data_IF_577125404021
#
_entry.id   IF_577125404021
#
_cell.length_a   1.000
_cell.length_b   1.000
_cell.length_c   1.000
_cell.angle_alpha   90.00
_cell.angle_beta   90.00
_cell.angle_gamma   90.00
#
_symmetry.space_group_name_H-M   'P 1'
#
loop_
_entity.id
_entity.type
_entity.pdbx_description
1 polymer ?
#
# COMPACT_ATOMS: atom_id res chain seq x y z
N UNK A 1 27.41 -14.40 1.78
CA UNK A 1 28.71 -13.40 1.47
C UNK A 1 28.30 -12.46 0.68
N UNK A 2 28.50 -11.35 0.78
CA UNK A 2 27.87 -10.04 -0.66
C UNK A 2 29.38 -9.33 -0.90
N UNK A 3 29.40 -9.48 -2.32
CA UNK A 3 30.17 -8.42 -2.57
C UNK A 3 29.84 -7.12 -2.45
N UNK A 4 30.43 -6.34 -2.28
CA UNK A 4 30.22 -4.59 -2.19
C UNK A 4 30.96 -4.18 -3.57
N UNK A 5 30.70 -2.92 -3.99
CA UNK A 5 30.73 -2.34 -5.68
C UNK A 5 32.10 -1.91 -5.66
N UNK A 6 33.30 -1.74 -4.36
CA UNK A 6 34.27 -1.99 -4.29
C UNK A 6 35.42 -3.03 -4.09
N UNK A 7 34.25 -4.32 -4.53
CA UNK A 7 35.58 -5.52 -4.75
C UNK A 7 35.84 -6.06 -2.77
N UNK A 8 34.99 -5.30 -1.86
CA UNK A 8 34.65 -5.91 -0.54
C UNK A 8 34.17 -6.86 -0.21
N UNK A 9 34.59 -7.57 0.51
CA UNK A 9 33.81 -8.97 1.01
C UNK A 9 33.26 -8.67 2.71
N UNK A 10 31.81 -9.08 2.41
CA UNK A 10 31.42 -9.10 4.04
C UNK A 10 30.71 -10.51 4.45
N UNK A 11 30.82 -10.82 5.12
CA UNK A 11 29.98 -12.13 5.87
C UNK A 11 29.07 -11.73 7.04
N UNK A 12 27.99 -12.51 6.66
CA UNK A 12 27.23 -12.08 8.01
C UNK A 12 26.30 -13.43 8.16
N UNK A 13 25.43 -13.78 9.09
CA UNK A 13 24.38 -15.07 9.19
C UNK A 13 23.49 -14.83 8.62
N UNK A 14 22.74 -13.47 8.19
CA UNK A 14 21.63 -12.64 7.42
C UNK A 14 21.75 -11.61 6.83
N UNK A 15 21.34 -11.36 5.54
CA UNK A 15 21.18 -9.74 4.94
C UNK A 15 20.24 -9.62 5.04
N UNK A 16 19.73 -8.77 6.05
CA UNK A 16 18.36 -7.52 5.22
C UNK A 16 18.52 -6.94 4.40
N UNK A 17 17.80 -6.95 3.50
CA UNK A 17 17.47 -6.06 2.32
C UNK A 17 16.37 -5.03 2.56
N UNK A 18 17.07 -4.05 3.49
CA UNK A 18 15.94 -2.37 3.36
C UNK A 18 16.57 -1.28 2.16
N UNK A 19 16.92 -2.06 1.17
CA UNK A 19 17.14 -0.95 0.21
C UNK A 19 16.07 0.22 -0.42
N UNK A 20 15.00 -0.78 -0.46
CA UNK A 20 13.50 -0.13 -0.91
C UNK A 20 13.01 -0.91 -2.04
N UNK A 21 12.13 -0.08 -2.99
CA UNK A 21 11.47 -0.64 -4.20
C UNK A 21 12.61 -1.12 -5.30
N UNK A 22 13.90 -0.52 -5.37
CA UNK A 22 14.93 -0.18 -6.44
C UNK A 22 15.93 -1.23 -5.87
N UNK A 23 15.67 -1.90 -4.65
CA UNK A 23 16.85 -3.04 -4.58
C UNK A 23 17.58 -3.74 -5.56
N UNK A 24 18.76 -3.94 -6.01
CA UNK A 24 19.47 -4.63 -6.56
C UNK A 24 19.18 -5.99 -6.13
N UNK A 25 18.83 -6.86 -4.81
CA UNK A 25 18.61 -7.75 -5.05
C UNK A 25 17.04 -8.16 -5.54
N UNK A 26 16.37 -7.32 -5.01
CA UNK A 26 14.62 -7.77 -5.34
C UNK A 26 15.14 -7.84 -7.22
N UNK A 27 15.67 -7.22 -7.70
CA UNK A 27 16.06 -7.40 -8.86
C UNK A 27 16.15 -8.56 -9.84
N UNK A 28 17.19 -9.28 -8.37
CA UNK A 28 17.42 -10.40 -9.05
C UNK A 28 16.56 -11.48 -8.95
N UNK A 29 15.76 -11.24 -8.14
CA UNK A 29 14.88 -12.16 -7.35
C UNK A 29 13.54 -12.05 -8.57
N UNK A 30 13.37 -10.73 -9.14
CA UNK A 30 12.21 -10.29 -9.78
C UNK A 30 12.30 -11.12 -10.99
N UNK A 31 13.93 -11.09 -11.33
CA UNK A 31 14.23 -11.78 -12.90
C UNK A 31 13.86 -10.48 -14.20
N UNK A 32 13.44 -9.71 -14.22
CA UNK A 32 13.21 -8.35 -14.73
C UNK A 32 11.42 -8.32 -14.66
N UNK A 33 10.54 -9.52 -14.44
CA UNK A 33 9.34 -8.70 -13.69
C UNK A 33 9.11 -7.51 -13.86
N UNK A 34 8.04 -7.19 -15.09
CA UNK A 34 7.40 -5.80 -14.47
C UNK A 34 6.35 -5.67 -13.31
N UNK A 35 6.37 -4.21 -12.95
CA UNK A 35 4.95 -3.93 -12.01
C UNK A 35 3.84 -4.62 -12.12
N UNK A 36 2.90 -4.68 -11.39
CA UNK A 36 1.25 -4.79 -11.57
C UNK A 36 0.86 -3.68 -12.16
N UNK A 37 1.13 -2.78 -11.35
CA UNK A 37 0.90 -0.85 -11.65
C UNK A 37 1.87 0.02 -11.02
N UNK A 38 1.64 1.23 -11.17
CA UNK A 38 2.60 2.10 -10.15
C UNK A 38 2.04 3.64 -9.52
N UNK A 39 2.21 3.85 -8.65
CA UNK A 39 2.29 5.46 -8.42
C UNK A 39 3.37 6.29 -8.42
N UNK A 40 2.55 6.88 -9.42
CA UNK A 40 4.22 8.50 -9.30
C UNK A 40 3.65 9.46 -8.67
N UNK A 41 4.14 10.24 -8.11
CA UNK A 41 4.08 11.09 -7.26
C UNK A 41 5.24 12.11 -7.91
N UNK A 42 4.33 13.62 -7.73
CA UNK A 42 5.13 15.30 -7.51
C UNK A 42 4.68 15.67 -6.97
N UNK A 43 5.56 16.55 -6.25
CA UNK A 43 5.24 17.45 -4.90
C UNK A 43 5.94 18.80 -4.84
N UNK A 44 6.01 19.22 -3.71
CA UNK A 44 6.64 20.67 -2.95
C UNK A 44 6.39 20.29 -0.94
N UNK A 45 7.51 20.59 -0.39
CA UNK A 45 7.17 21.50 0.54
C UNK A 45 7.44 22.95 0.17
N UNK A 46 6.74 23.62 0.84
CA UNK A 46 6.88 25.05 0.74
C UNK A 46 6.20 25.82 2.11
N UNK A 47 6.71 27.23 2.54
CA UNK A 47 6.97 27.93 3.44
C UNK A 47 5.83 28.94 3.02
N UNK A 48 5.05 29.40 3.67
CA UNK A 48 3.57 30.47 3.85
C UNK A 48 2.44 30.12 3.40
N UNK A 49 2.39 29.51 4.33
CA UNK A 49 0.54 28.54 3.98
C UNK A 49 0.26 29.28 5.84
N UNK A 50 -1.02 30.04 5.52
CA UNK A 50 -0.79 30.49 6.52
C UNK A 50 -2.33 29.90 7.49
N UNK A 51 -3.13 29.16 6.99
CA UNK A 51 -4.06 28.13 7.69
C UNK A 51 -3.60 26.71 7.10
N UNK A 52 -3.22 26.29 8.09
CA UNK A 52 -2.82 24.70 7.95
C UNK A 52 -2.25 23.86 8.98
N UNK A 53 -3.65 23.79 9.08
CA UNK A 53 -3.77 22.78 10.60
C UNK A 53 -5.10 21.51 9.82
N UNK A 54 -5.30 21.25 8.98
CA UNK A 54 -5.77 20.16 8.29
C UNK A 54 -4.72 19.36 7.30
N UNK A 55 -5.78 18.03 6.92
CA UNK A 55 -4.49 17.09 6.11
C UNK A 55 -5.27 16.51 5.56
N UNK A 56 -5.21 16.52 4.00
CA UNK A 56 -5.88 15.90 2.76
C UNK A 56 -5.21 14.30 2.55
N UNK A 57 -6.08 13.19 2.82
CA UNK A 57 -5.46 11.85 3.16
C UNK A 57 -5.38 11.87 1.36
N UNK A 58 -6.43 11.61 0.99
CA UNK A 58 -7.03 11.35 -0.54
C UNK A 58 -8.08 11.83 -0.97
N UNK A 59 -7.54 13.21 -1.62
CA UNK A 59 -8.37 14.61 -2.24
C UNK A 59 -8.66 14.06 -4.07
N UNK A 60 -9.51 13.82 -4.62
CA UNK A 60 -9.96 14.10 -6.04
C UNK A 60 -11.01 14.82 -6.33
N UNK A 61 -11.30 15.78 -6.98
CA UNK A 61 -11.77 16.84 -7.61
C UNK A 61 -11.98 16.84 -9.47
N UNK A 62 -10.88 16.29 -9.78
CA UNK A 62 -10.35 16.47 -11.57
C UNK A 62 -11.46 14.82 -12.12
N UNK A 63 -12.05 15.42 -13.27
CA UNK A 63 -12.39 14.15 -14.08
C UNK A 63 -10.95 13.69 -14.72
N UNK A 64 -10.58 12.53 -15.03
CA UNK A 64 -9.45 11.26 -15.57
C UNK A 64 -9.49 12.92 -17.03
N UNK A 65 -7.83 13.15 -16.83
CA UNK A 65 -7.16 14.11 -17.38
C UNK A 65 -6.50 13.26 -18.51
N UNK A 66 -6.41 14.43 -19.47
CA UNK A 66 -4.57 14.13 -19.96
C UNK A 66 -3.62 14.62 -19.93
N UNK A 67 -2.29 13.70 -19.91
CA UNK A 67 -0.76 14.38 -18.82
C UNK A 67 -0.25 14.30 -20.24
N UNK A 68 0.80 14.23 -20.96
CA UNK A 68 1.22 14.10 -22.06
C UNK A 68 0.56 13.01 -23.53
N UNK A 69 0.52 11.52 -23.36
CA UNK A 69 -0.05 10.74 -24.04
C UNK A 69 -0.88 10.18 -23.45
N UNK A 70 -0.99 10.51 -22.14
CA UNK A 70 -1.85 9.42 -21.09
C UNK A 70 -2.75 10.03 -20.47
N UNK A 71 -3.79 9.22 -20.30
CA UNK A 71 -5.70 9.34 -19.59
C UNK A 71 -4.95 9.03 -18.29
N UNK A 72 -4.94 9.90 -17.16
CA UNK A 72 -4.63 9.86 -15.54
C UNK A 72 -5.87 10.55 -14.77
N UNK A 73 -6.54 9.64 -13.74
CA UNK A 73 -6.72 10.53 -12.78
C UNK A 73 -5.83 10.79 -11.60
N UNK A 74 -5.95 12.02 -11.51
CA UNK A 74 -4.71 13.00 -10.51
C UNK A 74 -5.73 13.03 -9.09
N UNK A 75 -4.71 12.57 -8.17
CA UNK A 75 -5.04 12.81 -6.80
C UNK A 75 -4.13 13.80 -5.79
N UNK A 76 -4.31 14.21 -4.62
CA UNK A 76 -3.62 14.97 -3.89
C UNK A 76 -4.24 14.60 -2.54
N UNK A 77 -2.57 15.06 -1.84
CA UNK A 77 -2.86 14.51 -1.03
C UNK A 77 -1.79 16.36 -0.19
N UNK A 78 -1.86 16.43 1.07
CA UNK A 78 -1.28 17.53 1.80
C UNK A 78 -1.76 17.37 3.49
N UNK A 79 -0.19 17.97 4.12
CA UNK A 79 -0.43 17.90 4.89
C UNK A 79 0.80 18.85 6.11
N UNK A 80 0.54 19.30 6.88
CA UNK A 80 1.28 20.34 7.72
C UNK A 80 2.72 19.74 7.82
N UNK A 81 3.81 20.32 7.69
CA UNK A 81 5.39 20.02 7.47
C UNK A 81 5.78 19.82 9.20
N UNK A 82 6.81 18.71 9.73
CA UNK A 82 7.08 18.74 11.15
C UNK A 82 8.27 20.06 11.05
N UNK A 83 8.52 20.72 10.17
CA UNK A 83 9.60 21.83 9.87
C UNK A 83 9.02 23.46 10.67
N UNK A 84 7.63 23.53 10.25
CA UNK A 84 6.79 25.17 11.28
C UNK A 84 5.49 24.59 11.19
N UNK A 85 5.20 25.62 11.21
CA UNK A 85 3.21 25.83 11.31
C UNK A 85 3.15 26.14 10.16
N UNK A 86 3.64 27.24 9.45
CA UNK A 86 3.20 27.74 8.11
C UNK A 86 3.60 27.03 6.98
N UNK A 87 4.70 25.45 6.99
CA UNK A 87 5.42 24.79 6.49
C UNK A 87 4.26 23.07 5.91
N UNK A 88 4.31 23.18 4.52
CA UNK A 88 3.20 22.24 4.20
C UNK A 88 3.81 21.32 3.11
N UNK A 89 3.55 20.25 3.20
CA UNK A 89 4.17 19.27 1.83
C UNK A 89 2.67 19.18 1.38
N UNK A 90 2.82 19.45 0.12
CA UNK A 90 1.74 18.67 -1.11
C UNK A 90 1.79 17.98 -2.29
N UNK A 91 1.45 16.87 -2.50
CA UNK A 91 1.60 16.18 -3.25
C UNK A 91 0.68 15.47 -4.41
N UNK A 92 0.99 15.71 -5.60
CA UNK A 92 -0.07 15.23 -6.79
C UNK A 92 0.66 14.06 -6.96
N UNK A 93 -0.51 12.46 -7.05
CA UNK A 93 0.05 11.52 -7.44
C UNK A 93 -0.87 10.87 -8.38
N UNK A 94 -0.67 9.91 -9.56
CA UNK A 94 -1.66 9.52 -10.07
C UNK A 94 -0.99 7.64 -10.53
N UNK A 95 -2.12 7.16 -10.25
CA UNK A 95 -2.10 5.59 -10.21
C UNK A 95 -2.14 4.95 -11.81
N UNK A 96 -1.08 4.26 -12.75
CA UNK A 96 -0.71 3.95 -13.85
C UNK A 96 -0.26 2.40 -13.95
N UNK A 97 -0.51 1.77 -15.01
CA UNK A 97 -0.18 0.71 -15.69
C UNK A 97 1.57 0.93 -16.27
N UNK A 98 2.48 0.23 -16.08
CA UNK A 98 4.17 0.30 -16.24
C UNK A 98 4.08 0.01 -18.00
N UNK A 99 3.36 0.90 -18.66
CA UNK A 99 3.79 0.81 -20.34
C UNK A 99 4.66 1.97 -20.76
N UNK A 100 4.86 2.08 -21.91
CA UNK A 100 5.49 3.51 -22.61
C UNK A 100 4.71 4.69 -22.61
N UNK A 101 3.84 4.97 -22.77
CA UNK A 101 2.92 5.98 -22.89
C UNK A 101 2.32 6.40 -21.65
N UNK A 102 2.94 5.99 -20.07
CA UNK A 102 2.90 6.73 -19.01
C UNK A 102 3.52 7.71 -19.12
N UNK A 103 3.09 9.24 -18.49
CA UNK A 103 3.71 10.01 -18.07
C UNK A 103 4.93 9.95 -17.59
N UNK A 104 5.86 11.13 -17.93
CA UNK A 104 7.03 11.75 -17.15
C UNK A 104 6.76 11.68 -15.69
N UNK A 105 7.88 11.98 -14.87
CA UNK A 105 7.59 12.88 -13.81
C UNK A 105 8.26 13.83 -14.21
N UNK A 106 8.57 15.05 -14.96
CA UNK A 106 8.73 15.77 -14.78
C UNK A 106 7.50 16.38 -15.85
N UNK A 107 6.70 15.91 -16.86
CA UNK A 107 5.13 15.82 -17.70
C UNK A 107 4.36 15.82 -16.01
N UNK A 108 4.03 14.89 -15.01
CA UNK A 108 3.54 15.64 -13.72
C UNK A 108 3.70 16.48 -13.32
N UNK A 109 5.25 16.89 -12.96
CA UNK A 109 5.42 17.86 -12.21
C UNK A 109 4.86 19.45 -12.86
N UNK A 110 4.67 19.35 -14.27
CA UNK A 110 4.52 20.87 -15.23
C UNK A 110 2.79 20.96 -14.51
N UNK A 111 2.24 19.59 -14.95
CA UNK A 111 0.89 19.92 -14.60
C UNK A 111 0.86 20.18 -12.93
N UNK A 112 1.39 19.89 -11.99
CA UNK A 112 1.58 19.81 -10.48
C UNK A 112 1.63 21.63 -10.60
N UNK A 113 2.47 21.78 -10.73
CA UNK A 113 2.57 23.71 -10.44
C UNK A 113 1.57 24.36 -11.39
N UNK A 114 1.11 23.77 -12.63
CA UNK A 114 -0.85 24.36 -12.88
C UNK A 114 -1.40 24.26 -12.18
N UNK A 115 -1.64 23.39 -11.16
CA UNK A 115 -2.66 23.33 -10.71
C UNK A 115 -2.62 23.17 -9.34
N UNK A 116 -1.71 23.33 -8.50
CA UNK A 116 -1.43 23.34 -7.17
C UNK A 116 -1.93 24.94 -6.30
N UNK A 117 -1.76 25.79 -7.24
CA UNK A 117 -2.43 27.12 -6.51
C UNK A 117 -3.90 27.42 -6.37
N UNK A 118 -4.84 26.40 -6.80
CA UNK A 118 -5.71 26.08 -7.44
C UNK A 118 -6.71 25.24 -6.26
N UNK A 119 -5.61 23.85 -6.18
CA UNK A 119 -5.73 23.42 -5.27
C UNK A 119 -5.52 23.49 -3.66
N UNK A 120 -4.54 24.06 -3.59
CA UNK A 120 -3.87 24.91 -2.00
C UNK A 120 -4.75 25.99 -1.54
N UNK A 121 -5.72 27.12 -3.21
CA UNK A 121 -5.89 28.02 -2.69
C UNK A 121 -5.35 28.99 -2.02
N UNK A 122 -3.59 29.34 -2.56
CA UNK A 122 -2.78 29.98 -2.53
C UNK A 122 -1.96 30.07 -3.86
N UNK A 123 -1.27 31.61 -4.08
CA UNK A 123 -0.21 31.67 -5.38
C UNK A 123 1.18 31.24 -4.88
N UNK A 124 1.46 31.25 -5.83
CA UNK A 124 2.67 30.43 -5.93
C UNK A 124 4.06 31.96 -5.47
N UNK A 125 3.77 32.99 -6.34
CA UNK A 125 4.66 33.86 -5.63
C UNK A 125 4.47 33.91 -3.91
N UNK A 126 3.18 33.79 -3.01
CA UNK A 126 3.11 34.06 -1.84
C UNK A 126 4.00 32.98 -1.24
N UNK A 127 4.77 31.42 -1.76
CA UNK A 127 5.04 30.44 -1.29
C UNK A 127 6.60 30.36 -1.57
N UNK A 128 7.56 29.68 -0.40
CA UNK A 128 8.65 29.68 -1.11
C UNK A 128 9.10 28.05 -0.90
N UNK A 129 9.70 28.14 -2.24
CA UNK A 129 9.88 25.95 -2.07
C UNK A 129 11.05 25.77 -1.43
N UNK A 130 10.76 25.21 -0.51
CA UNK A 130 11.92 24.43 0.56
C UNK A 130 12.40 23.43 -0.27
N UNK A 131 11.36 22.47 -0.53
CA UNK A 131 11.83 21.53 -1.64
C UNK A 131 10.84 21.09 -2.51
N UNK A 132 11.26 20.15 -3.74
CA UNK A 132 10.69 19.43 -4.49
C UNK A 132 10.55 18.30 -4.45
N UNK A 133 10.12 17.27 -4.23
CA UNK A 133 9.72 15.70 -4.19
C UNK A 133 9.01 15.12 -5.47
N UNK A 134 9.61 14.00 -5.84
CA UNK A 134 8.91 13.39 -7.14
C UNK A 134 9.32 11.56 -6.52
N UNK A 135 8.83 10.57 -7.20
CA UNK A 135 8.70 9.38 -7.08
C UNK A 135 8.04 8.43 -7.62
N UNK A 136 8.64 7.38 -7.46
CA UNK A 136 7.44 5.87 -8.45
C UNK A 136 7.53 4.96 -7.34
N UNK A 137 6.42 4.99 -7.33
CA UNK A 137 6.34 3.14 -6.39
C UNK A 137 5.69 2.29 -7.16
N UNK A 138 6.44 1.40 -7.33
CA UNK A 138 5.87 -0.25 -8.25
C UNK A 138 5.00 -0.99 -7.12
N UNK A 139 4.03 -1.36 -7.81
CA UNK A 139 3.19 -2.14 -6.97
C UNK A 139 3.15 -3.54 -7.71
N UNK A 140 3.14 -4.92 -6.75
CA UNK A 140 3.07 -6.23 -7.19
C UNK A 140 2.31 -6.88 -6.28
N UNK A 141 1.28 -7.74 -7.03
CA UNK A 141 0.29 -8.65 -6.51
C UNK A 141 0.72 -9.33 -5.30
N UNK A 142 1.65 -9.97 -5.37
CA UNK A 142 2.36 -10.86 -5.02
C UNK A 142 3.73 -10.60 -4.20
N UNK A 143 2.52 -9.59 -3.31
CA UNK A 143 3.26 -9.28 -1.89
C UNK A 143 2.96 -9.70 -0.53
N UNK A 144 3.40 -9.87 0.33
CA UNK A 144 4.74 -10.02 0.87
C UNK A 144 5.54 -10.26 -0.10
N UNK A 145 6.54 -9.75 -0.40
CA UNK A 145 7.62 -10.50 -1.29
C UNK A 145 8.06 -12.01 -0.31
N UNK A 146 7.93 -13.29 -0.57
CA UNK A 146 8.59 -14.54 0.04
C UNK A 146 10.05 -14.35 -0.40
N UNK A 147 11.27 -14.85 0.85
CA UNK A 147 12.83 -14.85 0.33
C UNK A 147 13.01 -15.86 -0.72
N UNK A 148 13.44 -15.42 -1.56
CA UNK A 148 13.93 -16.18 -2.82
C UNK A 148 15.14 -17.09 -2.49
N UNK A 149 16.20 -16.73 -1.21
CA UNK A 149 17.30 -17.34 -1.12
C UNK A 149 17.23 -17.55 0.95
N UNK A 150 18.16 -18.57 0.70
CA UNK A 150 18.62 -18.50 2.00
C UNK A 150 19.23 -17.28 2.83
N UNK A 151 18.90 -16.99 4.03
CA UNK A 151 19.90 -15.96 4.78
C UNK A 151 19.71 -14.60 4.10
N UNK A 152 18.77 -14.32 3.07
CA UNK A 152 18.34 -12.99 2.66
C UNK A 152 16.85 -12.54 2.86
N UNK A 153 16.70 -11.89 3.45
CA UNK A 153 15.25 -11.22 4.17
C UNK A 153 14.77 -10.06 3.59
N UNK A 154 14.00 -9.38 2.56
CA UNK A 154 13.04 -8.62 2.57
C UNK A 154 12.54 -7.89 3.87
N UNK A 155 13.10 -6.22 3.33
CA UNK A 155 12.34 -5.92 4.96
C UNK A 155 12.16 -4.55 4.32
N UNK A 156 11.03 -3.67 4.95
CA UNK A 156 10.47 -2.29 4.47
C UNK A 156 9.72 -2.36 3.06
N UNK A 157 9.69 -1.33 2.39
CA UNK A 157 9.80 -1.32 0.97
C UNK A 157 10.10 -2.63 0.03
N UNK A 158 11.38 -2.99 0.62
CA UNK A 158 11.47 -3.92 -0.48
C UNK A 158 11.13 -5.64 -0.18
N UNK A 159 10.29 -5.52 0.56
CA UNK A 159 8.95 -6.80 0.85
C UNK A 159 7.79 -6.27 0.06
N UNK A 160 7.71 -5.29 -0.18
CA UNK A 160 5.94 -4.94 -0.53
C UNK A 160 5.28 -4.91 0.37
N UNK A 161 5.28 -4.74 1.51
CA UNK A 161 4.44 -4.66 2.62
C UNK A 161 3.34 -3.71 2.95
N UNK A 162 3.73 -2.32 2.10
CA UNK A 162 3.01 -1.22 1.69
C UNK A 162 1.31 -1.58 1.50
N UNK A 163 0.73 -0.92 1.31
CA UNK A 163 -0.25 -0.25 0.91
C UNK A 163 -0.16 -0.06 -0.41
N UNK A 164 -0.88 -1.21 -1.51
CA UNK A 164 -0.79 -0.11 -2.73
C UNK A 164 -1.72 0.99 -3.04
N UNK A 165 -2.41 1.31 -2.02
CA UNK A 165 -3.37 2.70 -2.19
C UNK A 165 -2.73 3.69 -1.79
N UNK A 166 -2.53 3.70 -0.17
CA UNK A 166 -1.50 4.98 0.54
C UNK A 166 0.29 5.08 -0.41
N UNK A 167 0.29 3.89 -0.24
CA UNK A 167 2.01 3.81 -0.61
C UNK A 167 2.54 4.43 1.03
N UNK A 168 1.97 3.95 2.09
CA UNK A 168 1.90 4.11 3.36
C UNK A 168 2.96 3.10 3.80
N UNK A 169 4.05 3.11 3.45
CA UNK A 169 5.56 2.40 4.08
C UNK A 169 5.83 2.56 5.03
N UNK A 170 5.88 3.28 6.00
CA UNK A 170 5.89 3.71 7.45
C UNK A 170 5.31 3.60 7.89
N UNK A 171 3.48 3.90 8.18
CA UNK A 171 2.51 3.33 8.80
C UNK A 171 2.35 1.42 8.34
N UNK A 172 2.96 1.28 7.51
CA UNK A 172 2.95 -0.41 7.51
C UNK A 172 4.11 -1.16 8.50
N UNK A 173 5.05 -0.38 8.09
CA UNK A 173 6.39 -1.07 8.93
C UNK A 173 6.40 -0.31 10.38
N UNK A 174 5.65 0.44 11.19
CA UNK A 174 5.54 0.80 12.25
C UNK A 174 4.45 -0.84 13.05
N UNK A 175 3.74 -0.91 12.19
CA UNK A 175 2.78 -1.72 12.67
C UNK A 175 3.50 -3.36 12.71
N UNK A 176 4.30 -3.69 11.98
CA UNK A 176 5.24 -4.61 11.48
C UNK A 176 6.17 -4.69 12.21
N UNK A 177 6.80 -3.81 12.61
CA UNK A 177 8.15 -4.00 13.13
C UNK A 177 8.40 -5.06 14.07
N UNK A 178 7.78 -4.92 15.35
CA UNK A 178 7.72 -6.18 16.33
C UNK A 178 7.54 -7.26 16.36
N UNK A 179 6.86 -7.98 15.27
CA UNK A 179 6.30 -8.82 14.72
C UNK A 179 7.56 -9.59 14.00
N UNK A 180 8.25 -8.74 13.17
CA UNK A 180 9.34 -8.47 12.16
C UNK A 180 10.54 -9.04 13.19
N UNK A 181 10.78 -7.81 13.83
CA UNK A 181 11.78 -7.72 14.96
C UNK A 181 12.14 -9.48 15.31
N UNK A 182 10.45 -9.76 16.43
CA UNK A 182 10.97 -10.79 16.88
C UNK A 182 10.79 -11.92 15.94
N UNK A 183 10.75 -11.93 15.01
CA UNK A 183 10.64 -13.34 14.21
C UNK A 183 12.28 -13.41 13.62
N UNK A 184 12.69 -12.26 13.57
CA UNK A 184 13.96 -12.36 13.22
C UNK A 184 14.81 -12.67 13.88
N UNK A 185 14.77 -12.00 15.37
CA UNK A 185 15.74 -12.84 16.46
C UNK A 185 15.44 -14.31 16.83
N UNK A 186 13.98 -14.95 16.86
CA UNK A 186 14.27 -16.12 16.63
C UNK A 186 14.45 -16.89 15.45
N UNK A 187 14.30 -16.73 14.06
CA UNK A 187 15.14 -17.48 12.83
C UNK A 187 16.76 -17.41 13.44
N UNK A 188 17.33 -16.38 13.41
CA UNK A 188 18.89 -16.44 13.89
C UNK A 188 19.35 -17.34 15.08
N UNK A 189 18.42 -17.54 16.15
CA UNK A 189 18.67 -17.98 17.62
C UNK A 189 18.62 -19.75 17.47
N UNK A 190 17.93 -19.97 16.18
CA UNK A 190 17.59 -20.73 16.31
C UNK A 190 17.92 -21.73 14.61
N UNK A 191 18.71 -20.93 13.97
CA UNK A 191 19.70 -21.27 12.70
C UNK A 191 18.26 -21.43 11.46
N UNK A 192 17.60 -20.54 12.10
CA UNK A 192 16.24 -21.12 10.88
C UNK A 192 16.05 -19.93 9.55
N UNK A 193 17.59 -20.46 8.95
CA UNK A 193 17.46 -18.98 8.31
C UNK A 193 17.87 -19.54 6.97
N UNK A 194 17.05 -20.55 6.14
CA UNK A 194 16.53 -20.96 5.22
C UNK A 194 15.59 -20.09 4.49
N UNK A 195 15.65 -20.55 3.11
CA UNK A 195 14.50 -19.77 2.34
C UNK A 195 12.96 -20.20 2.94
N UNK A 196 12.47 -21.05 2.97
CA UNK A 196 11.29 -21.46 3.45
C UNK A 196 10.96 -21.01 4.74
N UNK A 197 12.01 -20.94 5.96
CA UNK A 197 11.82 -20.63 7.34
C UNK A 197 11.35 -18.87 7.02
N UNK A 198 12.67 -18.41 6.38
CA UNK A 198 12.68 -16.63 6.26
C UNK A 198 11.40 -16.17 5.64
N UNK A 199 10.35 -17.10 4.92
CA UNK A 199 9.48 -16.91 3.89
C UNK A 199 8.74 -16.69 4.88
N UNK A 200 8.40 -16.94 5.81
CA UNK A 200 7.26 -17.31 6.41
C UNK A 200 7.29 -15.59 7.85
N UNK A 201 8.05 -14.83 7.83
CA UNK A 201 8.12 -14.24 8.20
C UNK A 201 7.59 -12.72 7.53
N UNK A 202 7.12 -13.15 6.01
CA UNK A 202 6.35 -12.01 5.24
C UNK A 202 5.56 -12.37 4.58
N UNK A 203 4.42 -13.27 5.24
CA UNK A 203 3.27 -14.30 4.64
C UNK A 203 2.76 -13.49 3.83
N UNK A 204 1.65 -14.50 3.43
CA UNK A 204 0.61 -13.85 2.66
C UNK A 204 -0.61 -12.69 3.42
N UNK A 205 -0.60 -11.71 3.26
CA UNK A 205 -1.66 -11.44 3.47
C UNK A 205 -2.59 -10.65 2.81
N UNK A 206 -4.59 -10.73 3.12
CA UNK A 206 -5.51 -11.05 2.34
C UNK A 206 -5.90 -9.09 2.72
N UNK A 207 -5.85 -8.90 3.52
CA UNK A 207 -5.90 -7.27 3.42
C UNK A 207 -5.20 -6.48 2.42
N UNK A 208 -4.20 -6.52 2.71
CA UNK A 208 -3.21 -6.68 1.41
C UNK A 208 -3.49 -6.94 0.20
N UNK A 209 -3.55 -7.80 -0.20
CA UNK A 209 -4.32 -8.12 -1.68
C UNK A 209 -5.64 -7.66 -2.11
N UNK A 210 -6.75 -7.62 -1.15
CA UNK A 210 -7.73 -7.36 -1.15
C UNK A 210 -7.65 -5.74 -1.49
N UNK A 211 -6.88 -5.12 -0.76
CA UNK A 211 -6.62 -3.30 -1.25
C UNK A 211 -6.20 -2.94 -2.48
N UNK A 212 -5.80 -4.16 -3.46
CA UNK A 212 -4.89 -3.71 -4.88
C UNK A 212 -6.48 -3.60 -5.44
N UNK A 213 -7.64 -3.75 -5.53
CA UNK A 213 -8.49 -3.88 -6.04
C UNK A 213 -9.04 -2.40 -6.53
N UNK A 214 -9.13 -1.47 -5.41
CA UNK A 214 -9.29 -0.02 -4.81
C UNK A 214 -8.14 0.75 -5.74
N UNK A 215 -6.99 0.32 -5.68
CA UNK A 215 -5.84 0.89 -6.26
C UNK A 215 -6.07 0.55 -8.38
N UNK A 216 -6.63 -0.52 -8.38
CA UNK A 216 -7.06 -1.22 -10.08
C UNK A 216 -8.30 -0.11 -10.13
N UNK A 217 -9.27 0.04 -9.58
CA UNK A 217 -10.43 0.90 -9.90
C UNK A 217 -9.98 2.68 -9.83
N UNK A 218 -9.30 2.53 -8.97
CA UNK A 218 -8.71 4.29 -9.03
C UNK A 218 -7.98 4.91 -10.14
N UNK A 219 -7.37 3.56 -10.97
CA UNK A 219 -6.16 3.84 -12.24
C UNK A 219 -6.83 4.23 -12.91
N UNK A 220 -6.71 5.19 -14.11
CA UNK A 220 -7.51 5.67 -15.26
C UNK A 220 -6.95 4.70 -16.26
N UNK A 221 -8.11 4.23 -17.06
CA UNK A 221 -7.60 3.30 -18.11
C UNK A 221 -7.40 4.73 -19.50
N UNK A 222 -6.38 4.07 -20.75
CA UNK A 222 -6.16 5.03 -21.38
C UNK A 222 -7.43 4.85 -22.60
N UNK A 223 -8.48 3.33 -22.78
CA UNK A 223 -9.38 3.23 -23.36
C UNK A 223 -10.79 3.66 -22.15
N UNK A 224 -11.41 5.01 -22.58
CA UNK A 224 -12.01 5.24 -21.81
C UNK A 224 -13.78 5.07 -22.18
N UNK A 225 -14.19 3.32 -21.49
CA UNK A 225 -15.30 2.47 -21.49
C UNK A 225 -16.16 3.02 -20.11
N UNK A 226 -15.85 3.93 -19.85
CA UNK A 226 -17.05 4.22 -18.11
C UNK A 226 -16.96 6.10 -18.34
N UNK A 227 -17.63 6.32 -17.65
CA UNK A 227 -17.49 8.28 -17.04
C UNK A 227 -15.75 8.49 -16.77
N UNK A 228 -15.53 9.70 -17.54
CA UNK A 228 -14.74 10.12 -16.95
C UNK A 228 -14.37 10.59 -15.06
N UNK A 229 -15.53 10.90 -14.88
CA UNK A 229 -16.16 11.42 -13.40
C UNK A 229 -15.89 9.75 -12.46
N UNK A 230 -15.93 8.90 -13.43
CA UNK A 230 -16.29 7.72 -12.20
C UNK A 230 -15.45 7.39 -11.14
N UNK A 231 -14.05 7.92 -10.80
CA UNK A 231 -13.41 7.73 -10.05
C UNK A 231 -13.73 8.61 -8.67
N UNK A 232 -13.81 9.87 -9.27
CA UNK A 232 -14.29 10.74 -7.84
C UNK A 232 -16.32 10.42 -7.51
N UNK A 233 -16.91 9.46 -8.25
CA UNK A 233 -18.50 9.27 -7.58
C UNK A 233 -18.00 7.96 -6.82
N UNK A 234 -16.99 6.67 -7.36
CA UNK A 234 -16.31 5.59 -6.35
C UNK A 234 -15.85 5.80 -4.85
N UNK A 235 -15.38 6.90 -5.33
CA UNK A 235 -14.68 7.60 -3.77
C UNK A 235 -15.52 8.29 -3.17
N UNK A 236 -16.48 9.24 -3.98
CA UNK A 236 -17.34 9.75 -2.61
C UNK A 236 -18.22 8.90 -2.56
N UNK A 237 -19.11 7.80 -3.23
CA UNK A 237 -19.67 6.81 -2.49
C UNK A 237 -18.97 5.92 -1.67
N UNK A 238 -18.09 5.36 -1.63
CA UNK A 238 -17.29 4.62 -0.74
C UNK A 238 -17.35 5.10 0.58
N UNK A 239 -16.34 6.44 0.91
CA UNK A 239 -16.46 7.46 2.17
C UNK A 239 -17.71 7.73 2.63
N UNK A 240 -18.70 8.37 1.87
CA UNK A 240 -19.78 8.66 2.06
C UNK A 240 -20.42 7.33 3.08
N UNK A 241 -20.39 6.43 2.35
CA UNK A 241 -20.90 4.98 2.98
C UNK A 241 -19.94 4.61 4.49
N UNK A 242 -18.57 4.86 4.15
CA UNK A 242 -17.54 4.68 5.52
C UNK A 242 -18.21 5.77 6.57
N UNK A 243 -18.43 6.74 6.11
CA UNK A 243 -18.55 7.87 7.15
C UNK A 243 -20.12 7.06 7.80
N UNK A 244 -21.07 6.95 7.11
CA UNK A 244 -22.31 6.84 7.89
C UNK A 244 -22.49 5.33 8.86
N UNK A 245 -21.10 4.67 8.34
CA UNK A 245 -20.68 3.17 9.44
C UNK A 245 -19.97 3.54 10.40
N UNK A 246 -19.36 4.98 10.68
CA UNK A 246 -19.02 5.61 11.81
C UNK A 246 -17.02 5.04 12.09
N UNK A 247 -16.84 5.63 12.87
CA UNK A 247 -15.25 5.48 13.26
C UNK A 247 -14.58 4.22 13.37
N UNK A 248 -15.19 3.27 13.41
CA UNK A 248 -15.22 1.50 13.48
C UNK A 248 -14.48 0.54 12.16
N UNK A 249 -15.15 2.16 11.05
CA UNK A 249 -14.98 1.49 9.65
C UNK A 249 -13.72 2.39 8.71
N UNK A 250 -14.17 3.85 9.25
CA UNK A 250 -13.60 4.77 8.68
C UNK A 250 -12.01 5.02 8.76
N UNK A 251 -11.97 4.76 10.42
CA UNK A 251 -10.04 4.63 11.01
C UNK A 251 -9.69 4.14 10.32
N UNK A 252 -9.95 2.72 10.72
CA UNK A 252 -8.69 1.53 10.08
C UNK A 252 -8.38 1.97 8.61
N UNK A 253 -9.50 2.19 7.77
CA UNK A 253 -9.55 1.89 6.28
C UNK A 253 -8.39 3.59 6.13
N UNK A 254 -8.92 4.69 6.94
CA UNK A 254 -7.55 5.65 6.54
C UNK A 254 -6.16 5.81 6.93
N UNK A 255 -5.92 4.20 8.20
CA UNK A 255 -4.37 4.24 8.25
C UNK A 255 -4.21 2.56 7.44
N UNK A 256 -5.03 1.97 6.18
CA UNK A 256 -4.19 1.67 5.23
C UNK A 256 -4.54 -0.10 5.87
N UNK A 257 -5.67 -0.18 7.01
CA UNK A 257 -6.09 -1.61 7.78
C UNK A 257 -7.31 -1.82 7.04
N UNK A 258 -7.06 -2.55 5.91
CA UNK A 258 -8.52 -2.96 5.65
C UNK A 258 -8.72 -4.32 6.21
N UNK A 259 -10.19 -4.39 6.87
CA UNK A 259 -10.54 -5.70 7.88
C UNK A 259 -11.59 -6.13 7.18
N UNK A 260 -12.07 -7.51 7.70
CA UNK A 260 -13.09 -7.99 6.60
C UNK A 260 -14.40 -7.33 7.12
N UNK A 261 -14.93 -6.86 8.28
CA UNK A 261 -16.27 -6.93 8.78
C UNK A 261 -17.05 -5.37 7.94
N UNK A 262 -15.57 -4.44 8.63
CA UNK A 262 -15.53 -3.12 7.81
C UNK A 262 -15.42 -3.01 6.13
N UNK A 263 -15.39 -3.74 5.49
CA UNK A 263 -14.92 -4.19 4.35
C UNK A 263 -16.03 -4.75 3.42
N UNK A 264 -16.89 -5.86 4.40
CA UNK A 264 -18.13 -6.03 3.66
C UNK A 264 -19.73 -5.26 4.04
N UNK A 265 -19.28 -4.40 4.84
CA UNK A 265 -20.48 -3.84 5.40
C UNK A 265 -20.58 -2.20 4.23
N UNK A 266 -19.45 -1.42 4.48
CA UNK A 266 -18.87 -1.07 2.98
C UNK A 266 -20.04 -1.23 1.73
N UNK A 267 -18.98 -2.13 1.28
CA UNK A 267 -19.47 -3.03 -0.25
C UNK A 267 -20.96 -3.30 0.04
N UNK A 268 -21.35 -4.03 1.14
CA UNK A 268 -23.03 -4.29 1.27
C UNK A 268 -23.67 -2.44 1.11
N UNK A 269 -23.51 -1.26 1.64
CA UNK A 269 -24.00 -0.38 1.70
C UNK A 269 -23.99 -0.15 0.30
N UNK A 270 -23.31 0.39 -0.27
CA UNK A 270 -22.84 0.91 -1.72
C UNK A 270 -23.92 0.26 -2.52
N UNK A 271 -23.67 -1.50 -2.58
CA UNK A 271 -24.77 -2.03 -3.12
C UNK A 271 -26.28 -1.47 -2.91
N UNK A 272 -26.62 -1.44 -1.83
CA UNK A 272 -28.10 -0.78 -1.46
C UNK A 272 -28.28 0.86 -1.64
N UNK A 273 -26.86 1.84 -1.64
CA UNK A 273 -27.65 3.18 -1.45
C UNK A 273 -27.22 3.51 -3.51
N UNK A 274 -26.49 2.49 -3.86
CA UNK A 274 -25.84 3.06 -4.99
C UNK A 274 -25.53 2.34 -6.41
N UNK A 275 -26.63 1.31 -6.42
CA UNK A 275 -26.39 -0.34 -7.27
C UNK A 275 -25.96 0.20 -8.70
N UNK A 276 -25.99 1.07 -9.32
CA UNK A 276 -26.06 1.33 -10.73
C UNK A 276 -24.41 1.76 -10.47
N UNK A 277 -23.37 1.87 -9.74
CA UNK A 277 -22.13 2.11 -9.91
C UNK A 277 -21.55 0.53 -10.11
N UNK A 278 -22.38 -0.59 -9.63
CA UNK A 278 -21.81 -1.60 -10.46
C UNK A 278 -21.20 -2.18 -11.62
N UNK A 279 -22.14 -1.64 -12.98
CA UNK A 279 -21.67 -2.22 -14.15
C UNK A 279 -20.50 -1.58 -14.48
N UNK A 280 -20.29 -0.18 -14.11
CA UNK A 280 -18.79 0.51 -14.46
C UNK A 280 -17.44 0.18 -13.74
N UNK A 281 -17.71 -0.15 -12.16
CA UNK A 281 -16.71 -1.39 -11.73
C UNK A 281 -16.29 -2.41 -12.62
N UNK A 282 -17.06 -3.19 -13.34
CA UNK A 282 -17.48 -4.07 -13.63
C UNK A 282 -16.28 -3.69 -14.86
N UNK A 283 -16.81 -2.87 -15.61
CA UNK A 283 -16.54 -2.00 -16.77
C UNK A 283 -14.67 -1.67 -16.54
N UNK A 284 -14.59 -1.01 -15.54
CA UNK A 284 -13.35 -0.34 -14.86
C UNK A 284 -12.75 -1.35 -14.64
N UNK A 285 -12.51 -2.41 -13.61
CA UNK A 285 -11.84 -3.20 -13.81
C UNK A 285 -11.50 -4.64 -14.19
N UNK A 286 -12.45 -4.77 -15.12
CA UNK A 286 -13.08 -6.59 -15.40
C UNK A 286 -13.01 -7.43 -14.27
N UNK A 287 -13.74 -8.56 -15.11
CA UNK A 287 -14.56 -9.44 -14.71
C UNK A 287 -13.06 -10.56 -13.37
N UNK A 288 -12.40 -10.65 -14.59
CA UNK A 288 -11.06 -11.62 -13.98
C UNK A 288 -10.27 -11.01 -12.63
N UNK A 289 -10.57 -9.78 -12.67
CA UNK A 289 -9.91 -9.25 -11.71
C UNK A 289 -10.35 -9.58 -10.64
N UNK A 290 -11.70 -8.86 -10.90
CA UNK A 290 -13.68 -9.17 -9.47
C UNK A 290 -12.83 -11.12 -8.95
N UNK A 291 -12.77 -11.59 -9.86
CA UNK A 291 -12.72 -13.44 -9.13
C UNK A 291 -11.72 -13.60 -8.21
N UNK A 292 -10.52 -12.70 -8.76
CA UNK A 292 -9.39 -13.32 -8.37
C UNK A 292 -9.37 -12.48 -6.93
N UNK A 293 -9.67 -11.00 -6.80
CA UNK A 293 -10.11 -10.20 -5.52
C UNK A 293 -11.12 -10.98 -4.42
N UNK A 294 -11.97 -11.91 -5.21
CA UNK A 294 -13.17 -12.31 -4.38
C UNK A 294 -12.43 -13.48 -3.62
N UNK A 295 -11.25 -14.32 -3.97
CA UNK A 295 -10.37 -15.15 -3.20
C UNK A 295 -10.35 -14.57 -2.02
N UNK A 296 -9.33 -13.52 -2.17
CA UNK A 296 -8.98 -12.53 -1.20
C UNK A 296 -9.79 -12.24 -0.09
N UNK A 297 -11.00 -11.43 -0.89
CA UNK A 297 -11.73 -11.69 0.63
C UNK A 297 -12.21 -12.69 1.06
N UNK A 298 -12.65 -13.54 0.56
CA UNK A 298 -13.01 -14.56 1.31
C UNK A 298 -11.48 -15.55 2.24
N UNK A 299 -10.41 -15.20 1.85
CA UNK A 299 -9.27 -15.41 2.94
C UNK A 299 -9.06 -14.41 4.00
N UNK A 300 -9.40 -13.02 3.69
CA UNK A 300 -9.56 -12.42 4.62
C UNK A 300 -10.40 -12.50 5.48
N UNK A 301 -11.62 -12.93 5.32
CA UNK A 301 -12.91 -13.82 6.41
C UNK A 301 -12.44 -14.65 6.78
N UNK A 302 -11.67 -15.67 6.44
CA UNK A 302 -10.96 -16.75 7.21
C UNK A 302 -10.33 -16.41 8.17
N UNK A 303 -8.84 -15.59 7.31
CA UNK A 303 -8.15 -15.08 8.53
C UNK A 303 -8.64 -14.55 9.95
N UNK A 304 -9.46 -13.57 9.61
CA UNK A 304 -10.58 -12.73 10.94
C UNK A 304 -11.02 -14.06 11.17
N UNK A 305 -11.37 -15.36 11.01
CA UNK A 305 -12.13 -16.65 11.80
C UNK A 305 -11.10 -16.66 12.47
N UNK A 306 -10.00 -17.30 12.23
CA UNK A 306 -8.83 -18.16 12.37
C UNK A 306 -8.06 -17.14 13.55
N UNK A 307 -7.88 -16.20 13.21
CA UNK A 307 -7.12 -15.27 14.53
C UNK A 307 -8.49 -14.96 15.55
N UNK A 308 -9.53 -14.96 15.11
CA UNK A 308 -10.07 -14.30 16.49
C UNK A 308 -10.82 -15.71 17.36
N UNK A 309 -10.94 -16.94 16.58
CA UNK A 309 -11.88 -18.04 17.18
C UNK A 309 -10.79 -19.25 17.38
N UNK A 310 -9.74 -19.33 16.75
CA UNK A 310 -8.83 -20.42 16.53
C UNK A 310 -7.39 -20.25 17.48
N UNK A 311 -6.81 -18.85 16.87
CA UNK A 311 -5.32 -18.62 17.53
C UNK A 311 -5.68 -19.01 19.26
N UNK A 312 -6.42 -18.37 19.73
CA UNK A 312 -6.91 -18.18 21.34
C UNK A 312 -6.35 -19.51 21.83
N UNK A 313 -7.03 -20.71 21.36
CA UNK A 313 -7.57 -22.24 21.54
C UNK A 313 -6.23 -22.66 21.46
N UNK A 314 -5.63 -22.74 20.21
CA UNK A 314 -4.04 -23.58 19.94
C UNK A 314 -3.24 -23.07 20.36
N UNK A 315 -2.79 -21.45 20.89
CA UNK A 315 -1.46 -21.28 21.20
C UNK A 315 -0.62 -21.72 22.88
N UNK A 316 -2.17 -21.86 23.81
CA UNK A 316 -1.31 -22.73 24.76
C UNK A 316 -0.28 -23.68 24.57
N UNK A 317 -1.00 -24.51 23.63
CA UNK A 317 -0.40 -25.94 23.26
C UNK A 317 0.38 -25.75 22.11
N UNK A 318 1.26 -24.66 21.87
CA UNK A 318 2.53 -24.63 20.74
C UNK A 318 3.63 -24.27 21.65
N UNK A 319 3.43 -23.96 22.79
CA UNK A 319 4.98 -24.06 23.31
C UNK A 319 5.84 -24.62 23.42
N UNK A 320 4.96 -26.24 23.38
CA UNK A 320 5.94 -27.59 23.87
C UNK A 320 6.35 -27.89 22.75
N UNK A 321 6.37 -27.30 21.67
CA UNK A 321 6.50 -28.05 19.99
C UNK A 321 7.74 -27.59 20.26
N UNK A 322 8.57 -28.71 19.31
CA UNK A 322 9.73 -28.56 18.64
C UNK A 322 10.11 -27.42 17.80
N UNK A 323 11.47 -26.81 18.08
CA UNK A 323 11.78 -24.96 17.64
C UNK A 323 10.66 -25.00 16.53
N UNK A 324 11.59 -25.57 15.55
CA UNK A 324 11.33 -25.04 14.32
C UNK A 324 9.75 -25.02 13.78
N UNK A 325 9.18 -26.06 14.62
CA UNK A 325 7.31 -26.39 14.09
C UNK A 325 6.81 -25.22 15.04
N UNK A 326 7.50 -24.63 16.55
CA UNK A 326 6.82 -23.85 17.14
C UNK A 326 7.49 -22.65 16.73
N UNK A 327 8.07 -21.99 15.76
CA UNK A 327 8.63 -20.79 15.14
C UNK A 327 7.48 -20.76 13.27
N UNK A 328 6.85 -22.48 13.02
CA UNK A 328 6.54 -22.41 11.63
C UNK A 328 5.17 -21.58 12.66
N UNK A 329 4.57 -22.30 13.98
CA UNK A 329 3.15 -21.57 13.98
C UNK A 329 2.58 -20.59 14.53
N UNK A 330 3.73 -19.98 15.01
CA UNK A 330 4.30 -18.98 15.77
C UNK A 330 4.17 -17.26 14.31
N UNK A 331 4.72 -18.02 13.31
CA UNK A 331 4.84 -16.72 11.53
C UNK A 331 3.35 -17.45 11.21
N UNK A 332 2.28 -18.38 11.53
CA UNK A 332 1.31 -18.65 11.14
C UNK A 332 0.00 -17.73 11.37
N UNK A 333 0.19 -18.01 12.78
CA UNK A 333 -0.83 -17.13 13.89
C UNK A 333 -0.63 -15.66 13.52
N UNK A 334 0.74 -15.01 13.22
CA UNK A 334 1.15 -13.49 13.32
C UNK A 334 0.39 -13.52 11.40
N UNK A 335 0.50 -14.91 10.46
CA UNK A 335 0.05 -14.51 9.34
C UNK A 335 -1.54 -14.08 9.59
N UNK A 336 -2.72 -15.04 10.27
CA UNK A 336 -3.76 -14.52 10.42
C UNK A 336 -4.22 -13.44 10.98
N UNK A 337 -3.60 -12.87 12.11
CA UNK A 337 -3.74 -11.73 12.80
C UNK A 337 -3.16 -10.55 12.19
N UNK A 338 -2.51 -10.41 11.50
CA UNK A 338 -1.86 -9.13 10.67
C UNK A 338 -2.37 -9.53 9.48
N UNK A 339 -2.84 -9.98 8.83
CA UNK A 339 -3.25 -10.53 7.48
C UNK A 339 -4.58 -10.33 7.46
N UNK A 340 -5.71 -10.37 8.66
CA UNK A 340 -6.96 -10.03 9.15
C UNK A 340 -7.01 -8.68 9.30
N UNK A 341 -5.44 -7.59 9.51
CA UNK A 341 -5.59 -6.09 9.71
C UNK A 341 -6.01 -6.45 11.04
N UNK A 342 -6.33 -6.92 12.16
CA UNK A 342 -6.29 -7.48 13.35
C UNK A 342 -5.19 -7.32 14.22
N UNK A 343 -4.22 -6.37 13.97
CA UNK A 343 -3.50 -5.80 15.03
C UNK A 343 -3.82 -4.02 14.77
N UNK A 344 -5.18 -3.45 13.84
CA UNK A 344 -5.12 -2.07 15.02
C UNK A 344 -6.34 -2.49 15.63
N UNK A 345 -5.70 -1.48 16.68
CA UNK A 345 -6.81 -1.60 18.13
C UNK A 345 -7.60 0.37 17.82
N UNK A 346 -8.65 0.34 17.81
CA UNK A 346 -9.17 1.99 17.79
C UNK A 346 -8.93 2.71 18.60
#
# INVERSE_FOLDING_TARGET
>A
VMQLSKGGILSSRLVIDAMGNFSPILKQIKGGRKPDGMCLVVGSCAHGFKENSSSDVIYSSSSVTKVADANVQLFWEAFPAGSGPLDRTTYMFTYTEPQSTSPSLEDLLEEYWKLMPKYQGVSLDELEILRVVYGIFPTYRNSPLQAAFDRVLQFGDASGIQSPVSFGGFGSLTRHLGRLSNGIYEAIDGDLLDSDSLSKLNPYMPNLSASWLFQRAMSAKQKLDVSPSFTNELLHVNFSCMQRLGDPVLRPFLQDVIQFGPLAKTLGLVMLNKPQIIPSIFRQVGIPVLLDWSVHFFMLGLYTFLSAYIDPVIRPSLEELPLKTKFQWKRRLEAWKYGAGLDYEL
#
